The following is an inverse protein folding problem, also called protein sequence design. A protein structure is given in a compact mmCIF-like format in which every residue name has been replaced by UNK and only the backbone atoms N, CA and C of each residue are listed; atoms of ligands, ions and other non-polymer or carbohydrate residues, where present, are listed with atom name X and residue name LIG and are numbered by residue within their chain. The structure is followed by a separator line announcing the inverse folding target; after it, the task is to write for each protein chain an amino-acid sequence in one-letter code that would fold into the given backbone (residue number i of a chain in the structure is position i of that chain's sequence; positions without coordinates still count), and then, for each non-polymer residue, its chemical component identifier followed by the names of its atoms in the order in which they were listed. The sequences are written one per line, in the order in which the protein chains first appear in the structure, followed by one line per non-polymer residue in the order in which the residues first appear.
data_IF_241327874453
#
_entry.id   IF_241327874453
#
_cell.length_a   1.000
_cell.length_b   1.000
_cell.length_c   1.000
_cell.angle_alpha   90.00
_cell.angle_beta   90.00
_cell.angle_gamma   90.00
#
_symmetry.space_group_name_H-M   'P 1'
#
loop_
_entity.id
_entity.type
_entity.pdbx_description
1 polymer ?
#
# COMPACT_ATOMS: atom_id res chain seq x y z
N UNK A 1 2.54 7.63 5.15
CA UNK A 1 2.12 7.79 4.40
C UNK A 1 3.01 8.32 3.03
N UNK A 2 3.59 9.25 3.35
CA UNK A 2 4.48 9.69 2.07
C UNK A 2 5.90 8.64 1.91
N UNK A 3 6.22 8.15 3.24
CA UNK A 3 7.42 6.88 2.97
C UNK A 3 6.95 5.69 1.79
N UNK A 4 5.79 5.47 1.53
CA UNK A 4 4.95 4.29 0.90
C UNK A 4 4.86 4.76 -0.63
N UNK A 5 4.95 6.46 -0.53
CA UNK A 5 4.32 6.56 -2.17
C UNK A 5 5.57 6.58 -3.08
N UNK A 6 6.92 7.08 -2.54
CA UNK A 6 7.89 7.21 -2.97
C UNK A 6 8.55 5.11 -3.34
N UNK A 7 8.20 4.74 -2.94
CA UNK A 7 9.33 3.36 -2.78
C UNK A 7 7.58 2.68 -3.59
N UNK A 8 6.60 2.86 -3.43
CA UNK A 8 5.60 2.12 -4.78
C UNK A 8 5.67 3.09 -6.03
N UNK A 9 6.60 4.60 -6.02
CA UNK A 9 7.10 4.79 -7.51
C UNK A 9 8.44 4.35 -8.43
N UNK A 10 9.11 4.62 -6.70
CA UNK A 10 10.53 3.35 -7.39
C UNK A 10 10.18 2.02 -7.82
N UNK A 11 9.61 0.75 -7.24
CA UNK A 11 8.72 0.13 -8.08
C UNK A 11 8.42 0.06 -9.12
N UNK A 12 7.40 0.76 -9.04
CA UNK A 12 6.56 0.92 -10.49
C UNK A 12 7.52 1.16 -11.75
N UNK A 13 8.92 2.00 -11.33
CA UNK A 13 9.61 2.72 -12.34
C UNK A 13 10.33 1.43 -13.17
N UNK A 14 10.69 0.32 -12.32
CA UNK A 14 10.74 -0.87 -12.96
C UNK A 14 10.14 -1.41 -13.93
N UNK A 15 8.54 -1.40 -14.44
CA UNK A 15 7.84 -1.62 -15.38
C UNK A 15 7.98 -1.47 -16.23
N UNK A 16 7.43 -1.99 -17.42
CA UNK A 16 6.98 -1.59 -18.65
C UNK A 16 5.86 -1.82 -19.42
N UNK A 17 6.22 -1.02 -20.51
CA UNK A 17 4.17 -1.31 -21.63
C UNK A 17 3.25 -0.60 -20.06
N UNK A 18 2.46 -1.50 -20.80
CA UNK A 18 1.19 -1.40 -19.82
C UNK A 18 0.76 -1.43 -18.28
N UNK A 19 2.36 -2.18 -17.71
CA UNK A 19 2.39 -2.94 -16.08
C UNK A 19 2.90 -1.20 -15.63
N UNK A 20 3.68 -0.06 -16.58
CA UNK A 20 4.03 0.82 -16.00
C UNK A 20 2.78 1.78 -15.99
N UNK A 21 2.88 2.37 -14.65
CA UNK A 21 1.72 3.67 -14.45
C UNK A 21 2.27 4.99 -14.14
N UNK A 22 1.76 5.98 -14.48
CA UNK A 22 2.40 7.47 -14.30
C UNK A 22 2.46 7.76 -12.93
N UNK A 23 3.55 8.34 -12.61
CA UNK A 23 3.73 8.90 -10.78
C UNK A 23 2.45 9.17 -10.52
N UNK A 24 1.63 10.38 -11.22
CA UNK A 24 0.60 10.98 -11.07
C UNK A 24 -0.55 10.29 -10.94
N UNK A 25 -0.41 9.43 -11.31
CA UNK A 25 -1.70 8.37 -11.07
C UNK A 25 -1.67 7.52 -9.68
N UNK A 26 -0.29 7.14 -9.69
CA UNK A 26 -0.33 6.61 -8.08
C UNK A 26 -0.79 7.49 -7.44
N UNK A 27 -0.12 8.87 -7.49
CA UNK A 27 -0.43 9.80 -5.93
C UNK A 27 -1.91 9.94 -6.10
N UNK A 28 -2.78 10.33 -7.48
CA UNK A 28 -4.02 10.54 -7.39
C UNK A 28 -4.83 9.19 -6.57
N UNK A 29 -4.27 8.51 -7.07
CA UNK A 29 -4.94 7.39 -5.69
C UNK A 29 -4.61 7.20 -4.41
N UNK A 30 -2.97 7.35 -3.99
CA UNK A 30 -2.78 7.49 -2.73
C UNK A 30 -3.94 8.65 -1.84
N UNK A 31 -4.08 9.46 -2.78
CA UNK A 31 -5.09 10.17 -2.03
C UNK A 31 -6.44 10.14 -1.67
N UNK A 32 -6.57 9.13 -2.56
CA UNK A 32 -8.13 8.59 -2.26
C UNK A 32 -8.13 7.10 -0.97
N UNK A 33 -7.14 6.81 -0.78
CA UNK A 33 -7.24 5.39 0.26
C UNK A 33 -7.68 6.37 1.44
N UNK A 34 -8.62 5.30 2.11
CA UNK A 34 -8.77 4.97 3.49
C UNK A 34 -8.43 4.10 4.04
N UNK A 35 -7.73 3.93 5.37
CA UNK A 35 -8.18 2.69 5.79
C UNK A 35 -8.88 1.81 6.17
N UNK A 36 -8.47 0.63 6.30
CA UNK A 36 -9.66 -0.42 6.34
C UNK A 36 -10.66 -0.62 8.02
N UNK A 37 -11.33 -0.36 7.95
CA UNK A 37 -12.19 -0.89 9.56
C UNK A 37 -13.29 -2.01 9.53
N UNK A 38 -13.36 -2.57 10.76
CA UNK A 38 -13.94 -3.37 11.28
C UNK A 38 -15.31 -2.79 10.63
N UNK A 39 -15.59 -1.80 10.53
CA UNK A 39 -17.17 -1.20 10.36
C UNK A 39 -17.58 -1.80 8.86
N UNK A 40 -16.70 -1.87 8.00
CA UNK A 40 -16.76 -2.09 6.99
C UNK A 40 -17.65 -4.04 6.65
N UNK A 41 -17.09 -4.63 7.75
CA UNK A 41 -17.83 -6.09 8.18
C UNK A 41 -16.65 -6.82 7.90
N UNK A 42 -15.62 -6.43 7.87
CA UNK A 42 -13.74 -6.97 8.40
C UNK A 42 -14.24 -8.12 9.46
N UNK A 43 -13.96 -9.30 9.52
CA UNK A 43 -13.66 -10.42 10.65
C UNK A 43 -12.20 -9.68 11.95
N UNK A 44 -11.31 -9.96 10.39
CA UNK A 44 -9.69 -9.61 10.82
C UNK A 44 -9.03 -8.43 9.99
N UNK A 45 -8.15 -7.47 10.23
CA UNK A 45 -7.44 -6.98 9.33
C UNK A 45 -6.12 -6.83 9.78
N UNK A 46 -5.09 -7.17 8.65
CA UNK A 46 -4.07 -7.29 9.09
C UNK A 46 -3.32 -5.69 8.12
N UNK A 47 -2.06 -5.61 8.69
CA UNK A 47 -0.96 -4.59 7.79
C UNK A 47 0.14 -5.70 7.55
N UNK A 48 0.63 -5.45 6.57
CA UNK A 48 1.51 -6.04 5.65
C UNK A 48 2.79 -5.30 5.32
N UNK A 49 4.32 -5.70 5.90
CA UNK A 49 4.96 -4.59 5.57
C UNK A 49 6.23 -5.67 4.71
N UNK A 50 6.65 -5.06 3.58
CA UNK A 50 7.62 -5.40 2.70
C UNK A 50 9.32 -5.53 3.30
N UNK A 51 9.78 -6.50 3.73
CA UNK A 51 10.62 -6.41 3.90
C UNK A 51 12.18 -6.15 2.70
N UNK A 52 13.36 -5.58 3.06
CA UNK A 52 14.91 -5.53 2.39
C UNK A 52 15.00 -6.97 1.67
N UNK A 53 14.67 -7.77 2.42
CA UNK A 53 15.16 -9.17 1.95
C UNK A 53 14.10 -10.33 1.16
N UNK A 54 13.02 -9.32 0.72
CA UNK A 54 12.02 -9.66 -0.07
C UNK A 54 11.18 -10.60 0.60
N UNK A 55 11.20 -10.60 1.85
CA UNK A 55 10.51 -11.11 2.83
C UNK A 55 9.28 -10.48 3.02
N UNK A 56 8.02 -10.69 3.90
CA UNK A 56 7.01 -9.97 4.40
C UNK A 56 6.71 -9.96 6.17
N UNK A 57 6.62 -9.02 6.65
CA UNK A 57 6.41 -9.23 7.90
C UNK A 57 4.80 -8.94 7.60
N UNK A 58 4.09 -9.56 8.63
CA UNK A 58 2.09 -9.98 8.73
C UNK A 58 1.98 -9.52 10.33
N UNK A 59 0.85 -8.43 10.23
CA UNK A 59 0.71 -7.84 12.05
C UNK A 59 -0.81 -7.99 12.09
N UNK A 60 -1.54 -8.59 13.19
CA UNK A 60 -3.02 -7.23 13.34
C UNK A 60 -2.56 -6.36 13.30
N UNK A 61 -3.68 -5.60 12.41
CA UNK A 61 -3.70 -4.31 12.90
C UNK A 61 -5.29 -3.82 13.80
N UNK A 62 -4.13 -3.28 15.07
CA UNK A 62 -4.96 -3.19 16.15
C UNK A 62 -5.80 -1.13 15.97
N UNK A 63 -6.10 -0.71 15.05
CA UNK A 63 -6.82 0.23 14.68
C UNK A 63 -8.21 -0.42 14.86
N UNK A 64 -8.68 0.04 16.78
CA UNK A 64 -9.79 0.34 16.81
C UNK A 64 -10.00 1.99 16.67
N UNK A 65 -11.12 2.58 16.00
CA UNK A 65 -11.80 3.91 15.97
C UNK A 65 -12.68 4.05 16.68
#
# INVERSE_FOLDING_TARGET
MQAIMEESIRRNALREGKAYIQPIEIWATAKKLVPPTYREGFDEIYTVTMNKDNTFTIQPTSHEI
#
